data_IF_012762657984
#
_entry.id   IF_012762657984
#
_cell.length_a   1.000
_cell.length_b   1.000
_cell.length_c   1.000
_cell.angle_alpha   90.00
_cell.angle_beta   90.00
_cell.angle_gamma   90.00
#
_symmetry.space_group_name_H-M   'P 1'
#
loop_
_entity.id
_entity.type
_entity.pdbx_description
1 polymer ?
#
# COMPACT_ATOMS: atom_id res chain seq x y z
N UNK A 1 -13.88 10.76 5.25
CA UNK A 1 -13.82 9.54 4.00
C UNK A 1 -14.54 9.67 2.81
N UNK A 2 -14.05 9.23 1.56
CA UNK A 2 -14.79 9.73 0.47
C UNK A 2 -16.56 9.36 0.84
N UNK A 3 -16.85 7.87 1.18
CA UNK A 3 -18.32 7.82 1.62
C UNK A 3 -19.06 8.79 2.51
N UNK A 4 -18.23 10.25 3.48
CA UNK A 4 -18.90 11.08 3.89
C UNK A 4 -19.30 12.39 3.46
N UNK A 5 -18.56 12.49 2.17
CA UNK A 5 -18.50 13.41 1.35
C UNK A 5 -19.26 13.24 0.33
N UNK A 6 -19.84 11.71 0.03
CA UNK A 6 -20.97 11.52 -0.98
C UNK A 6 -22.29 12.24 -0.24
N UNK A 7 -22.72 11.45 1.25
CA UNK A 7 -23.30 12.23 2.02
C UNK A 7 -23.79 13.96 1.91
N UNK A 8 -22.45 14.21 2.32
CA UNK A 8 -22.45 15.78 2.40
C UNK A 8 -23.27 16.64 0.93
N UNK A 9 -22.96 15.80 -0.02
CA UNK A 9 -22.85 15.90 -1.90
C UNK A 9 -24.83 15.90 -1.94
N UNK A 10 -25.33 14.99 -1.28
CA UNK A 10 -26.96 14.49 -1.56
C UNK A 10 -26.87 15.05 -0.34
N UNK A 11 -26.97 15.97 0.59
CA UNK A 11 -27.61 16.89 1.32
C UNK A 11 -27.67 18.03 0.72
N UNK A 12 -26.38 18.84 0.59
CA UNK A 12 -26.38 20.03 -0.26
C UNK A 12 -27.24 19.63 -1.70
N UNK A 13 -27.36 19.10 -2.04
CA UNK A 13 -28.63 18.60 -3.53
C UNK A 13 -29.77 18.57 -3.21
N UNK A 14 -30.18 18.15 -1.54
CA UNK A 14 -31.49 17.69 -1.12
C UNK A 14 -32.07 17.02 -1.86
N UNK A 15 -30.98 15.82 -1.85
CA UNK A 15 -31.63 14.31 -2.59
C UNK A 15 -31.94 13.41 -1.61
N UNK A 16 -33.21 12.62 -1.48
CA UNK A 16 -33.37 11.60 -0.96
C UNK A 16 -31.97 10.66 -0.60
N UNK A 17 -31.90 10.20 0.13
CA UNK A 17 -30.16 9.21 0.57
C UNK A 17 -30.73 8.09 0.04
N UNK A 18 -32.04 7.14 0.54
CA UNK A 18 -32.08 5.97 0.31
C UNK A 18 -32.29 5.58 -1.18
N UNK A 19 -33.26 6.90 -2.37
CA UNK A 19 -33.21 6.57 -3.43
C UNK A 19 -32.03 7.18 -4.36
N UNK A 20 -30.92 7.77 -3.53
CA UNK A 20 -29.43 8.10 -4.51
C UNK A 20 -28.96 7.05 -3.97
N UNK A 21 -28.46 5.97 -3.11
CA UNK A 21 -28.12 4.97 -2.82
C UNK A 21 -28.34 4.14 -3.56
N UNK A 22 -29.80 3.69 -4.10
CA UNK A 22 -29.74 2.95 -5.02
C UNK A 22 -29.42 3.45 -6.24
N UNK A 23 -29.74 4.89 -7.01
CA UNK A 23 -29.25 5.06 -8.36
C UNK A 23 -27.72 4.79 -8.38
N UNK A 24 -26.92 5.13 -7.47
CA UNK A 24 -25.55 4.52 -7.67
C UNK A 24 -24.88 3.36 -7.48
N UNK A 25 -26.06 2.32 -7.38
CA UNK A 25 -25.72 0.97 -6.80
C UNK A 25 -25.14 0.58 -5.43
N UNK A 26 -25.81 1.20 -4.74
CA UNK A 26 -25.49 0.98 -3.27
C UNK A 26 -26.99 0.54 -2.38
N UNK A 27 -26.11 0.12 -1.11
CA UNK A 27 -27.27 -0.21 0.04
C UNK A 27 -26.85 1.07 0.74
N UNK A 28 -28.23 1.68 1.18
CA UNK A 28 -27.55 2.19 2.83
C UNK A 28 -26.91 1.85 3.63
N UNK A 29 -27.10 0.47 3.91
CA UNK A 29 -25.97 -0.08 4.87
C UNK A 29 -24.78 0.06 4.76
N UNK A 30 -24.39 -0.25 3.53
CA UNK A 30 -23.09 0.88 2.80
C UNK A 30 -22.29 1.88 3.62
N UNK A 31 -23.39 2.58 4.10
CA UNK A 31 -22.83 4.32 4.69
C UNK A 31 -23.13 3.82 6.00
N UNK A 32 -23.65 3.38 6.88
CA UNK A 32 -23.35 2.97 8.24
C UNK A 32 -21.80 2.01 8.63
N UNK A 33 -22.15 2.38 10.25
CA UNK A 33 -20.85 1.42 11.11
C UNK A 33 -19.63 1.63 10.37
N UNK A 34 -19.05 0.04 10.44
CA UNK A 34 -18.21 -0.28 9.70
C UNK A 34 -18.04 -0.19 7.82
N UNK A 35 -19.07 -0.80 7.81
CA UNK A 35 -18.88 -0.22 5.88
C UNK A 35 -18.22 1.22 5.41
N UNK A 36 -19.02 2.22 6.66
CA UNK A 36 -18.71 3.31 5.98
C UNK A 36 -17.41 3.49 5.85
N UNK A 37 -16.39 2.80 6.50
CA UNK A 37 -14.95 2.85 6.43
C UNK A 37 -14.18 1.89 4.85
N UNK A 38 -15.01 1.62 4.17
CA UNK A 38 -14.53 0.87 2.94
C UNK A 38 -14.24 1.18 1.61
N UNK A 39 -13.63 1.23 1.22
CA UNK A 39 -13.53 2.15 0.08
C UNK A 39 -14.82 2.22 -1.06
N UNK A 40 -15.15 3.35 -1.63
CA UNK A 40 -16.52 3.41 -2.45
C UNK A 40 -15.84 2.51 -3.78
N UNK A 41 -16.83 2.04 -4.48
CA UNK A 41 -16.62 0.88 -5.45
C UNK A 41 -16.12 1.90 -6.90
N UNK A 42 -15.65 1.94 -7.92
CA UNK A 42 -15.69 2.81 -9.56
C UNK A 42 -16.96 3.08 -9.97
N UNK A 43 -17.85 2.26 -10.23
CA UNK A 43 -19.53 2.11 -10.32
C UNK A 43 -19.76 3.14 -9.97
N UNK A 44 -19.90 3.47 -8.46
CA UNK A 44 -20.77 4.48 -7.70
C UNK A 44 -20.01 5.52 -8.03
N UNK A 45 -18.75 5.70 -8.20
CA UNK A 45 -17.80 7.29 -8.58
C UNK A 45 -18.42 7.35 -10.02
N UNK A 46 -19.17 6.53 -10.89
CA UNK A 46 -19.22 7.41 -12.25
C UNK A 46 -20.65 7.08 -11.86
N UNK A 47 -21.42 6.95 -11.46
CA UNK A 47 -22.76 6.84 -11.37
C UNK A 47 -22.98 8.50 -10.25
N UNK A 48 -22.26 8.54 -9.25
CA UNK A 48 -22.21 10.09 -8.65
C UNK A 48 -22.18 11.12 -9.60
N UNK A 49 -20.99 11.01 -10.14
CA UNK A 49 -20.65 12.30 -11.07
C UNK A 49 -21.50 12.50 -12.66
N UNK A 50 -22.63 11.00 -13.06
CA UNK A 50 -22.91 11.29 -13.97
C UNK A 50 -24.43 11.83 -13.43
N UNK A 51 -25.08 11.72 -12.41
CA UNK A 51 -26.54 11.97 -11.36
C UNK A 51 -25.76 13.10 -10.75
N UNK A 52 -24.37 14.01 -10.73
CA UNK A 52 -24.69 15.23 -10.24
C UNK A 52 -23.43 16.07 -11.15
N UNK A 53 -23.54 16.34 -12.54
CA UNK A 53 -22.71 16.05 -13.60
C UNK A 53 -21.95 17.60 -12.67
N UNK A 54 -22.46 18.76 -11.81
CA UNK A 54 -21.64 19.97 -11.31
C UNK A 54 -20.79 19.50 -9.85
N UNK A 55 -20.72 18.07 -9.42
CA UNK A 55 -19.94 17.69 -8.13
C UNK A 55 -18.76 17.98 -9.15
N UNK A 56 -17.63 18.51 -8.12
CA UNK A 56 -16.05 17.97 -8.26
C UNK A 56 -15.77 16.75 -8.17
N UNK A 57 -15.33 15.93 -9.30
CA UNK A 57 -14.57 14.78 -8.86
C UNK A 57 -12.95 15.11 -7.44
N UNK A 58 -12.39 15.96 -7.79
CA UNK A 58 -11.15 16.17 -7.03
C UNK A 58 -11.82 16.37 -5.81
N UNK A 59 -12.40 17.47 -5.36
CA UNK A 59 -13.29 17.29 -3.98
C UNK A 59 -14.06 16.00 -3.50
N UNK A 60 -14.29 15.35 -4.17
CA UNK A 60 -15.05 13.43 -3.75
C UNK A 60 -13.78 13.07 -3.64
N UNK A 61 -13.03 12.88 -4.62
CA UNK A 61 -11.63 11.79 -4.17
C UNK A 61 -11.11 12.18 -3.18
N UNK A 62 -10.46 13.45 -3.46
CA UNK A 62 -9.33 13.84 -2.40
C UNK A 62 -9.96 14.57 -0.89
N UNK A 63 -11.02 15.24 -1.20
CA UNK A 63 -11.77 16.25 -0.23
C UNK A 63 -11.39 17.73 -0.27
N UNK A 64 -10.25 18.39 -1.50
CA UNK A 64 -9.50 19.64 -2.04
C UNK A 64 -10.24 20.13 -2.55
N UNK A 65 -10.54 21.39 -2.48
CA UNK A 65 -11.26 22.24 -3.54
C UNK A 65 -12.11 22.59 -3.11
N UNK A 66 -13.50 23.08 -4.08
CA UNK A 66 -14.74 23.39 -3.55
C UNK A 66 -15.50 22.46 -3.89
N UNK A 67 -16.69 22.05 -3.61
CA UNK A 67 -17.54 20.79 -4.01
C UNK A 67 -18.35 20.82 -5.18
N UNK A 68 -18.40 22.02 -5.59
CA UNK A 68 -19.54 21.87 -6.83
C UNK A 68 -18.64 23.19 -8.08
N UNK A 69 -18.33 22.70 -8.96
CA UNK A 69 -17.71 23.22 -10.09
C UNK A 69 -18.50 24.17 -10.69
N UNK A 70 -18.29 25.83 -10.53
CA UNK A 70 -18.94 26.57 -11.28
C UNK A 70 -18.40 25.62 -12.78
N UNK A 71 -19.65 25.36 -13.74
CA UNK A 71 -19.60 24.79 -15.03
C UNK A 71 -19.54 26.27 -15.98
N UNK A 72 -18.22 26.85 -16.34
CA UNK A 72 -18.42 28.12 -17.21
C UNK A 72 -19.38 26.97 -18.53
N UNK A 73 -19.96 27.49 -19.48
CA UNK A 73 -20.72 26.61 -20.81
C UNK A 73 -19.56 25.93 -21.51
N UNK A 74 -19.81 24.68 -21.37
CA UNK A 74 -18.96 23.79 -22.22
C UNK A 74 -18.50 24.36 -22.77
N UNK A 75 -16.66 24.45 -22.89
CA UNK A 75 -15.93 24.01 -24.24
C UNK A 75 -15.91 22.88 -24.62
N UNK A 76 -16.70 22.24 -25.58
CA UNK A 76 -16.75 21.17 -26.56
C UNK A 76 -15.41 20.96 -26.89
N UNK A 77 -14.48 20.24 -26.59
CA UNK A 77 -13.20 19.76 -27.30
C UNK A 77 -13.51 19.48 -28.29
N UNK A 78 -13.06 19.09 -29.50
CA UNK A 78 -13.49 18.89 -30.52
C UNK A 78 -12.68 17.36 -30.35
N UNK A 79 -13.27 16.28 -30.86
CA UNK A 79 -12.73 15.09 -31.05
C UNK A 79 -11.98 15.48 -32.30
N UNK A 80 -10.56 15.37 -31.96
CA UNK A 80 -9.44 14.84 -33.28
C UNK A 80 -9.63 13.47 -33.09
N UNK A 81 -10.63 12.92 -34.43
CA UNK A 81 -10.62 11.86 -35.22
C UNK A 81 -8.79 11.96 -36.03
N UNK A 82 -7.57 10.90 -35.67
CA UNK A 82 -6.82 10.72 -36.54
C UNK A 82 -6.39 10.14 -37.54
N UNK A 83 -7.96 9.65 -38.10
CA UNK A 83 -8.07 9.75 -39.31
C UNK A 83 -8.41 10.01 -40.69
N UNK A 84 -7.78 11.50 -41.03
CA UNK A 84 -8.09 11.97 -42.40
C UNK A 84 -7.10 12.94 -43.21
N UNK A 85 -6.38 12.53 -43.10
CA UNK A 85 -5.17 13.22 -44.10
C UNK A 85 -4.52 12.50 -45.14
N UNK A 86 -5.54 12.35 -46.08
CA UNK A 86 -5.93 11.64 -47.41
C UNK A 86 -6.94 12.31 -47.86
N UNK A 87 -7.19 13.15 -48.70
CA UNK A 87 -8.03 13.41 -49.72
C UNK A 87 -8.35 14.76 -49.93
N UNK A 88 -8.24 15.69 -50.71
CA UNK A 88 -9.31 16.99 -51.41
C UNK A 88 -8.96 18.19 -51.21
N UNK A 89 -8.26 18.92 -51.92
CA UNK A 89 -8.17 20.44 -51.80
C UNK A 89 -9.12 21.23 -52.20
N UNK A 90 -8.70 22.73 -51.54
CA UNK A 90 -9.34 23.72 -51.88
C UNK A 90 -10.56 24.53 -50.96
N UNK A 91 -9.84 25.89 -50.78
CA UNK A 91 -10.83 27.03 -50.82
C UNK A 91 -11.53 27.38 -49.46
N UNK A 92 -10.79 28.09 -48.46
CA UNK A 92 -11.18 29.61 -48.07
C UNK A 92 -10.30 29.81 -46.84
N UNK A 93 -9.18 30.77 -47.47
CA UNK A 93 -8.86 31.70 -46.21
C UNK A 93 -9.74 32.40 -45.95
N UNK A 94 -9.72 32.58 -44.29
CA UNK A 94 -9.82 33.84 -43.36
C UNK A 94 -8.76 34.32 -42.64
N UNK A 95 -8.03 35.42 -42.71
CA UNK A 95 -7.39 35.50 -41.84
C UNK A 95 -7.03 35.21 -40.15
N UNK A 96 -7.23 34.50 -39.94
CA UNK A 96 -6.05 34.12 -38.51
C UNK A 96 -5.04 35.10 -38.10
N UNK A 97 -5.26 35.84 -37.09
CA UNK A 97 -3.92 37.19 -36.69
C UNK A 97 -3.12 36.22 -36.07
N UNK A 98 -1.60 37.26 -36.28
CA UNK A 98 -0.36 36.19 -35.85
C UNK A 98 -0.92 35.78 -34.39
N UNK A 99 -0.42 35.14 -33.88
CA UNK A 99 -0.37 34.52 -32.64
C UNK A 99 0.98 35.61 -32.30
N UNK A 100 0.54 36.71 -31.93
CA UNK A 100 1.53 37.10 -30.65
C UNK A 100 2.16 36.71 -29.74
N UNK A 101 3.10 36.68 -28.92
CA UNK A 101 4.36 35.94 -28.86
C UNK A 101 4.36 35.73 -26.79
N UNK A 102 3.41 36.02 -26.22
CA UNK A 102 2.98 35.44 -25.27
C UNK A 102 2.79 33.96 -24.70
N UNK A 103 3.01 33.27 -26.17
CA UNK A 103 3.14 31.57 -25.85
C UNK A 103 4.83 31.28 -25.61
N UNK A 104 5.71 32.31 -25.47
CA UNK A 104 7.14 31.83 -25.58
C UNK A 104 7.51 31.98 -24.28
N UNK A 105 6.92 32.67 -22.99
CA UNK A 105 7.51 32.92 -21.95
C UNK A 105 6.66 31.33 -20.59
N UNK A 106 5.38 31.36 -21.12
CA UNK A 106 5.20 30.27 -20.56
C UNK A 106 5.50 28.67 -20.89
N UNK A 107 6.23 28.57 -21.87
CA UNK A 107 6.80 27.90 -22.70
C UNK A 107 8.17 27.18 -21.43
N UNK A 108 8.90 28.49 -21.44
CA UNK A 108 10.13 28.53 -20.30
C UNK A 108 9.59 28.26 -18.73
N UNK A 109 8.61 28.52 -18.08
CA UNK A 109 8.31 28.52 -17.07
C UNK A 109 8.34 26.72 -16.89
N UNK A 110 7.21 25.96 -17.34
CA UNK A 110 6.69 25.07 -18.10
C UNK A 110 8.08 23.97 -18.00
N UNK A 111 9.30 24.33 -18.83
CA UNK A 111 10.14 23.75 -19.40
C UNK A 111 11.08 23.46 -18.07
N UNK A 112 11.49 25.19 -17.00
CA UNK A 112 11.87 24.45 -16.13
C UNK A 112 11.50 24.00 -14.86
N UNK A 113 9.83 23.81 -14.70
CA UNK A 113 9.08 22.69 -14.06
C UNK A 113 9.37 21.29 -14.22
N UNK A 114 9.23 21.20 -15.44
CA UNK A 114 9.70 19.75 -16.05
C UNK A 114 11.29 19.34 -15.37
N UNK A 115 12.07 20.11 -15.96
CA UNK A 115 13.28 20.03 -15.43
C UNK A 115 13.49 19.63 -14.03
N UNK A 116 13.28 20.45 -13.15
CA UNK A 116 13.61 20.46 -11.62
C UNK A 116 12.85 19.35 -11.19
N UNK A 117 11.25 18.83 -11.91
CA UNK A 117 11.21 17.54 -11.28
C UNK A 117 11.90 16.32 -11.90
N UNK A 118 12.39 16.55 -12.98
CA UNK A 118 13.46 14.93 -13.20
C UNK A 118 14.47 15.37 -12.76
N UNK A 119 15.29 16.59 -12.23
CA UNK A 119 16.30 16.51 -11.64
C UNK A 119 16.19 16.13 -10.12
N UNK A 120 14.72 15.76 -9.10
CA UNK A 120 14.69 15.46 -8.12
C UNK A 120 14.38 14.01 -8.33
N UNK A 121 13.62 13.52 -9.15
CA UNK A 121 13.62 12.23 -9.54
C UNK A 121 14.80 11.73 -9.30
N UNK A 122 15.46 12.14 -10.18
CA UNK A 122 16.72 11.26 -11.06
C UNK A 122 17.45 11.06 -9.50
N UNK A 123 17.67 12.34 -8.52
CA UNK A 123 18.14 12.38 -6.98
C UNK A 123 17.70 11.10 -5.68
N UNK A 124 16.27 11.28 -6.02
CA UNK A 124 15.55 10.01 -5.57
C UNK A 124 15.84 8.47 -5.99
N UNK A 125 15.97 8.46 -7.25
CA UNK A 125 16.57 7.43 -7.52
C UNK A 125 18.03 6.54 -7.42
N UNK A 126 18.81 7.78 -7.02
CA UNK A 126 20.29 7.81 -6.83
C UNK A 126 20.30 7.06 -5.53
N UNK A 127 19.65 8.15 -4.70
CA UNK A 127 19.71 8.19 -3.51
C UNK A 127 19.19 6.49 -3.00
N UNK A 128 17.70 6.10 -3.51
CA UNK A 128 17.18 4.80 -3.71
C UNK A 128 18.11 3.50 -3.91
N UNK A 129 19.11 3.77 -4.67
CA UNK A 129 20.08 2.76 -5.13
C UNK A 129 20.82 2.81 -4.21
N UNK A 130 21.50 4.02 -3.58
CA UNK A 130 22.78 3.77 -2.27
C UNK A 130 22.33 2.75 -1.51
N UNK A 131 21.16 3.47 -1.14
CA UNK A 131 20.27 2.88 0.49
C UNK A 131 20.06 1.05 0.07
N UNK A 132 19.50 0.69 -1.00
CA UNK A 132 19.57 -0.51 -1.67
C UNK A 132 21.09 -1.70 -1.37
N UNK A 133 21.85 -0.69 -1.85
CA UNK A 133 23.43 -1.23 -1.23
C UNK A 133 23.37 -2.01 -0.31
N UNK A 134 23.37 -0.33 0.48
CA UNK A 134 23.70 -0.63 2.30
C UNK A 134 23.05 -1.48 2.82
N UNK A 135 21.97 -1.67 2.25
CA UNK A 135 20.42 -2.95 3.04
C UNK A 135 21.27 -4.39 2.58
N UNK A 136 21.70 -4.53 1.53
CA UNK A 136 22.51 -5.99 0.91
C UNK A 136 23.42 -6.33 1.75
N UNK A 137 24.59 -4.66 2.22
CA UNK A 137 25.64 -5.18 3.09
C UNK A 137 25.33 -5.63 4.28
N UNK A 138 24.50 -4.82 4.99
CA UNK A 138 23.67 -5.02 6.10
C UNK A 138 23.40 -6.52 6.29
N UNK A 139 22.29 -6.72 5.18
CA UNK A 139 22.38 -8.34 5.30
C UNK A 139 23.20 -9.38 5.11
N UNK A 140 24.28 -8.90 4.49
CA UNK A 140 25.19 -10.22 4.07
C UNK A 140 25.89 -10.04 5.68
N UNK A 141 26.17 -9.20 6.06
CA UNK A 141 26.70 -9.04 7.44
C UNK A 141 26.03 -9.44 8.55
N UNK A 142 24.61 -9.53 8.79
CA UNK A 142 23.75 -10.23 10.01
C UNK A 142 24.03 -11.50 9.72
N UNK A 143 23.60 -12.34 8.15
CA UNK A 143 23.51 -13.93 7.79
C UNK A 143 25.26 -14.02 8.82
N UNK A 144 26.35 -13.44 8.27
CA UNK A 144 27.68 -13.57 8.21
C UNK A 144 27.76 -14.21 9.97
N UNK A 145 27.14 -13.13 10.92
CA UNK A 145 27.40 -12.90 12.02
C UNK A 145 27.07 -13.80 12.90
N UNK A 146 25.20 -14.47 12.03
CA UNK A 146 24.35 -15.68 12.74
C UNK A 146 25.03 -16.75 12.64
N UNK A 147 25.53 -17.22 11.48
CA UNK A 147 26.49 -18.30 11.48
C UNK A 147 27.36 -18.19 12.33
N UNK A 148 28.17 -17.13 13.03
CA UNK A 148 29.49 -17.30 13.92
C UNK A 148 28.88 -17.62 14.59
N UNK A 149 27.41 -16.92 15.26
CA UNK A 149 26.79 -17.39 16.65
C UNK A 149 26.62 -18.96 17.12
N UNK A 150 25.99 -19.24 15.59
CA UNK A 150 25.60 -21.06 15.70
C UNK A 150 26.87 -21.89 15.86
N UNK A 151 27.88 -21.13 15.27
CA UNK A 151 29.17 -22.09 15.58
C UNK A 151 29.74 -21.89 17.32
N UNK A 152 29.97 -20.81 17.41
CA UNK A 152 30.11 -20.60 18.87
C UNK A 152 29.25 -21.09 19.56
N UNK A 153 27.48 -21.35 19.60
CA UNK A 153 27.34 -22.15 20.52
C UNK A 153 27.55 -23.41 20.32
N UNK A 154 27.77 -23.83 19.03
CA UNK A 154 28.22 -25.59 19.02
C UNK A 154 29.62 -26.19 19.76
N UNK A 155 30.48 -25.06 19.71
CA UNK A 155 31.80 -25.07 20.46
C UNK A 155 31.38 -25.28 22.03
N UNK A 156 30.68 -23.74 22.59
CA UNK A 156 30.67 -24.27 23.76
C UNK A 156 30.09 -25.50 24.32
N UNK A 157 28.81 -25.66 23.12
CA UNK A 157 27.85 -27.21 24.14
C UNK A 157 28.99 -28.31 23.55
N UNK A 158 29.98 -28.33 23.01
CA UNK A 158 31.00 -29.67 22.91
C UNK A 158 32.15 -29.46 24.00
N UNK A 159 32.91 -28.12 24.60
CA UNK A 159 33.62 -28.03 25.47
C UNK A 159 32.46 -28.43 27.11
N UNK A 160 31.60 -28.32 26.97
CA UNK A 160 30.60 -29.01 27.90
C UNK A 160 30.46 -30.45 27.89
N UNK A 161 30.12 -30.76 26.92
CA UNK A 161 30.35 -32.08 26.62
C UNK A 161 31.43 -32.79 27.24
N UNK A 162 32.51 -32.64 25.99
CA UNK A 162 33.99 -32.79 26.64
C UNK A 162 34.26 -32.87 28.14
N UNK A 163 34.37 -31.89 28.88
CA UNK A 163 34.33 -31.90 29.89
C UNK A 163 33.54 -32.62 30.97
N UNK A 164 32.41 -33.15 31.14
CA UNK A 164 31.44 -34.00 31.40
C UNK A 164 32.17 -35.68 31.31
N UNK A 165 32.81 -35.63 29.35
CA UNK A 165 33.47 -36.87 29.54
C UNK A 165 34.76 -37.33 30.11
N UNK A 166 35.69 -36.37 30.24
CA UNK A 166 36.77 -36.28 30.94
C UNK A 166 37.09 -36.82 32.61
N UNK A 167 35.81 -36.55 33.21
CA UNK A 167 35.45 -36.57 34.79
C UNK A 167 34.95 -38.33 35.03
N UNK A 168 34.86 -38.71 33.69
CA UNK A 168 34.05 -40.07 34.35
C UNK A 168 35.94 -41.30 33.80
N UNK A 169 36.38 -40.37 33.06
CA UNK A 169 37.76 -41.59 32.59
C UNK A 169 38.69 -41.53 33.77
N UNK A 170 38.69 -41.76 35.13
CA UNK A 170 39.58 -42.01 36.33
C UNK A 170 39.04 -42.90 37.47
N UNK A 171 38.99 -44.06 36.88
CA UNK A 171 39.39 -45.29 38.18
C UNK A 171 38.31 -46.74 38.26
N UNK A 172 38.63 -47.42 37.24
CA UNK A 172 38.02 -48.59 37.18
C UNK A 172 38.24 -49.19 39.27
N UNK A 173 36.94 -49.67 39.54
CA UNK A 173 37.30 -50.92 40.39
C UNK A 173 35.59 -52.06 39.90
N UNK A 174 36.09 -53.07 40.20
CA UNK A 174 34.40 -54.07 40.19
C UNK A 174 33.81 -54.12 41.05
N UNK A 175 31.90 -54.21 41.03
CA UNK A 175 31.39 -55.52 41.90
C UNK A 175 30.34 -55.52 40.85
N UNK A 176 30.59 -57.21 40.52
CA UNK A 176 28.75 -57.77 39.83
C UNK A 176 28.34 -57.67 40.98
N UNK A 177 27.09 -58.37 40.60
CA UNK A 177 25.70 -58.98 40.83
C UNK A 177 24.36 -57.98 41.42
N UNK A 178 23.04 -58.31 41.38
CA UNK A 178 22.62 -58.35 39.81
C UNK A 178 20.95 -58.08 39.91
N UNK A 179 20.22 -57.93 38.33
CA UNK A 179 19.56 -56.76 38.43
C UNK A 179 18.25 -58.42 38.76
N UNK A 180 17.60 -57.40 39.34
CA UNK A 180 16.13 -57.63 39.71
C UNK A 180 14.42 -56.84 39.38
N UNK A 181 14.04 -56.96 38.30
CA UNK A 181 12.79 -56.83 37.90
C UNK A 181 11.77 -55.89 39.44
N UNK A 182 11.27 -54.90 38.69
CA UNK A 182 10.28 -54.52 39.50
C UNK A 182 9.30 -53.94 37.58
N UNK A 183 8.64 -53.82 37.43
CA UNK A 183 7.46 -53.50 36.41
C UNK A 183 6.50 -52.60 37.28
N UNK A 184 5.25 -52.24 36.55
CA UNK A 184 4.15 -51.44 36.90
C UNK A 184 4.43 -49.98 37.15
N UNK A 185 4.40 -49.17 36.70
CA UNK A 185 2.83 -48.72 36.20
C UNK A 185 2.36 -47.79 36.79
N UNK A 186 1.71 -46.51 36.07
CA UNK A 186 1.05 -45.47 36.54
C UNK A 186 1.67 -44.80 37.44
N UNK A 187 1.65 -43.71 37.45
CA UNK A 187 0.89 -42.13 37.86
C UNK A 187 1.13 -41.16 37.24
N UNK A 188 0.51 -40.84 35.87
CA UNK A 188 -0.13 -39.49 35.86
C UNK A 188 0.66 -38.13 35.69
N UNK A 189 0.75 -37.75 33.91
CA UNK A 189 1.36 -36.32 33.38
C UNK A 189 0.87 -35.66 33.69
N UNK A 190 0.97 -34.35 34.42
CA UNK A 190 0.62 -32.72 35.00
C UNK A 190 1.23 -32.13 33.77
N UNK A 191 0.73 -31.71 33.10
CA UNK A 191 0.44 -30.65 31.93
C UNK A 191 -0.16 -29.42 32.93
N UNK A 192 0.37 -28.55 33.39
CA UNK A 192 0.09 -27.12 33.92
C UNK A 192 1.00 -26.08 33.39
N UNK A 193 0.62 -25.04 32.46
CA UNK A 193 -0.57 -24.36 32.15
C UNK A 193 -0.42 -23.45 31.00
N UNK A 194 -1.28 -23.19 30.08
CA UNK A 194 -1.20 -21.84 29.20
C UNK A 194 -2.05 -21.47 29.96
N UNK A 195 -1.80 -20.29 30.52
CA UNK A 195 -2.86 -18.84 30.48
C UNK A 195 -3.04 -17.84 29.27
N UNK A 196 -4.53 -18.27 29.13
CA UNK A 196 -5.00 -16.67 28.18
C UNK A 196 -6.16 -16.62 28.75
N UNK A 197 -6.71 -15.49 28.81
CA UNK A 197 -7.80 -15.19 29.93
C UNK A 197 -8.56 -13.96 29.10
N UNK A 198 -9.82 -13.93 29.29
CA UNK A 198 -10.99 -13.12 29.26
C UNK A 198 -11.59 -13.31 27.37
N UNK A 199 -13.33 -13.45 27.99
CA UNK A 199 -14.38 -12.78 27.51
C UNK A 199 -15.42 -13.50 27.95
N UNK A 200 -16.36 -13.43 28.65
CA UNK A 200 -16.78 -11.82 28.58
C UNK A 200 -17.63 -11.57 30.40
#
# INVERSE_FOLDING_TARGET
MIKDRVIQLIEFKGLKKESFFEQIGMTSASFRGKAKNTPLNSTAIENILSNIPDANPEWLLTGIGDMIREIPAQKTYPVYDSEQLAAGSSILRDERPPLQPVVSQENEFYKKLYEKEREKNEELSIKTGKMSSEIETLQKNYKALRKKNDICLKEEHHLQVENFTSDLDVGCFEQEVPLKHASIADVHYAKKTRNQHIKK
#
